data_IF_777534820948
#
_entry.id   IF_777534820948
#
_cell.length_a   1.000
_cell.length_b   1.000
_cell.length_c   1.000
_cell.angle_alpha   90.00
_cell.angle_beta   90.00
_cell.angle_gamma   90.00
#
_symmetry.space_group_name_H-M   'P 1'
#
loop_
_entity.id
_entity.type
_entity.pdbx_description
1 polymer ?
#
# COMPACT_ATOMS: atom_id res chain seq x y z
N UNK A 1 -20.34 20.20 -9.88
CA UNK A 1 -20.12 18.92 -9.83
C UNK A 1 -20.39 18.30 -8.98
N UNK A 2 -20.28 16.83 -8.66
CA UNK A 2 -21.11 16.13 -8.07
C UNK A 2 -19.34 14.80 -7.41
N UNK A 3 -18.62 15.41 -6.57
CA UNK A 3 -17.82 14.88 -5.76
C UNK A 3 -17.69 13.53 -5.87
N UNK A 4 -18.58 13.16 -5.13
CA UNK A 4 -19.15 11.79 -4.24
C UNK A 4 -19.43 11.01 -5.83
N UNK A 5 -20.01 11.63 -6.87
CA UNK A 5 -20.29 10.64 -8.35
C UNK A 5 -19.12 10.16 -8.81
N UNK A 6 -18.18 11.04 -9.20
CA UNK A 6 -16.78 10.93 -9.50
C UNK A 6 -15.72 9.89 -9.06
N UNK A 7 -16.22 10.54 -7.82
CA UNK A 7 -14.97 9.12 -6.72
C UNK A 7 -15.86 7.71 -6.73
N UNK A 8 -16.89 7.26 -6.83
CA UNK A 8 -17.38 6.01 -7.24
C UNK A 8 -17.20 5.65 -8.62
N UNK A 9 -17.61 6.84 -9.44
CA UNK A 9 -16.63 6.44 -11.25
C UNK A 9 -15.39 6.26 -11.17
N UNK A 10 -14.68 6.85 -10.48
CA UNK A 10 -13.10 6.38 -10.44
C UNK A 10 -13.14 4.80 -9.73
N UNK A 11 -14.02 4.72 -8.65
CA UNK A 11 -13.24 3.47 -8.19
C UNK A 11 -13.80 2.24 -8.98
N UNK A 12 -14.80 2.33 -9.22
CA UNK A 12 -15.38 1.36 -10.50
C UNK A 12 -14.39 0.97 -11.66
N UNK A 13 -13.89 2.25 -12.27
CA UNK A 13 -13.58 2.11 -13.25
C UNK A 13 -11.83 1.25 -12.73
N UNK A 14 -11.91 1.87 -12.21
CA UNK A 14 -10.16 0.96 -11.29
C UNK A 14 -10.44 -0.44 -10.72
N UNK A 15 -11.70 -0.70 -10.76
CA UNK A 15 -12.19 -2.15 -10.25
C UNK A 15 -11.93 -3.57 -11.38
N UNK A 16 -12.85 -2.81 -12.37
CA UNK A 16 -12.67 -3.16 -14.04
C UNK A 16 -10.95 -3.69 -14.93
N UNK A 17 -9.87 -3.05 -14.48
CA UNK A 17 -9.09 -2.81 -15.03
C UNK A 17 -7.97 -3.72 -13.56
N UNK A 18 -7.87 -3.86 -12.47
CA UNK A 18 -7.29 -4.45 -11.71
C UNK A 18 -8.35 -5.52 -11.03
N UNK A 19 -7.10 -6.63 -10.90
CA UNK A 19 -7.34 -7.52 -9.94
C UNK A 19 -7.59 -7.70 -8.39
N UNK A 20 -8.84 -7.72 -8.13
CA UNK A 20 -9.23 -7.69 -6.78
C UNK A 20 -8.51 -8.78 -5.96
N UNK A 21 -8.04 -7.96 -4.80
CA UNK A 21 -7.57 -9.34 -3.61
C UNK A 21 -8.38 -9.23 -2.63
N UNK A 22 -8.67 -10.22 -1.77
CA UNK A 22 -9.25 -10.36 -0.34
C UNK A 22 -8.08 -10.13 0.47
N UNK A 23 -8.59 -9.27 1.68
CA UNK A 23 -7.64 -9.37 2.76
C UNK A 23 -7.69 -10.76 3.48
N UNK A 24 -6.61 -11.28 3.98
CA UNK A 24 -6.79 -12.70 4.71
C UNK A 24 -6.01 -12.27 6.18
N UNK A 25 -6.46 -13.15 7.44
CA UNK A 25 -5.44 -12.72 8.70
C UNK A 25 -4.37 -12.63 8.51
N UNK A 26 -3.47 -13.55 7.74
CA UNK A 26 -2.03 -13.26 7.77
C UNK A 26 -1.81 -11.85 7.26
N UNK A 27 -2.48 -11.56 6.28
CA UNK A 27 -2.25 -10.09 5.76
C UNK A 27 -2.40 -9.14 6.73
N UNK A 28 -3.30 -9.15 7.66
CA UNK A 28 -3.89 -8.54 8.53
C UNK A 28 -2.59 -8.01 9.71
N UNK A 29 -2.62 -9.38 10.48
CA UNK A 29 -0.80 -9.73 11.45
C UNK A 29 -0.01 -8.94 10.59
N UNK A 30 0.51 -9.25 9.80
CA UNK A 30 1.62 -8.77 8.89
C UNK A 30 1.58 -6.85 8.61
N UNK A 31 0.70 -6.28 8.53
CA UNK A 31 0.47 -5.06 8.56
C UNK A 31 0.04 -4.60 9.96
N UNK A 32 -0.01 -5.20 10.55
CA UNK A 32 -0.02 -4.68 12.21
C UNK A 32 1.49 -4.43 12.92
N UNK A 33 2.43 -5.41 12.21
CA UNK A 33 3.59 -5.90 12.79
C UNK A 33 4.30 -4.65 11.92
N UNK A 34 4.24 -4.72 10.73
CA UNK A 34 5.28 -3.29 10.05
C UNK A 34 4.77 -2.00 10.31
N UNK A 35 3.41 -1.85 10.70
CA UNK A 35 3.07 -0.52 11.70
C UNK A 35 3.74 -0.49 12.90
N UNK A 36 3.99 -0.83 13.84
CA UNK A 36 5.00 -0.87 14.64
C UNK A 36 5.77 -1.14 14.75
N UNK A 37 6.61 -1.35 13.44
CA UNK A 37 8.10 -0.93 13.25
C UNK A 37 7.94 0.00 12.25
N UNK A 38 7.74 0.85 11.06
CA UNK A 38 7.93 1.45 10.48
C UNK A 38 6.90 3.37 10.51
N UNK A 39 6.37 2.76 11.31
CA UNK A 39 5.59 3.96 12.20
C UNK A 39 4.99 4.88 10.87
N UNK A 40 4.53 4.39 9.83
CA UNK A 40 3.76 4.74 8.54
C UNK A 40 2.35 4.18 8.93
N UNK A 41 1.58 4.65 8.08
CA UNK A 41 0.23 5.47 7.78
C UNK A 41 -0.37 3.47 7.74
N UNK A 42 -1.66 2.73 8.45
CA UNK A 42 -2.13 1.98 8.33
C UNK A 42 -2.31 0.74 7.63
N UNK A 43 -2.75 1.57 6.19
CA UNK A 43 -2.85 1.77 4.90
C UNK A 43 -1.55 1.14 4.02
N UNK A 44 -0.72 1.86 4.28
CA UNK A 44 0.78 1.76 3.66
C UNK A 44 1.55 0.01 4.15
N UNK A 45 0.94 -0.06 5.20
CA UNK A 45 1.24 -1.24 5.68
C UNK A 45 0.23 -2.42 5.21
N UNK A 46 -0.64 -2.50 5.04
CA UNK A 46 -1.38 -3.51 4.16
C UNK A 46 -0.55 -3.36 2.80
N UNK A 47 -0.90 -2.50 2.04
CA UNK A 47 0.15 -2.47 0.87
C UNK A 47 1.28 -2.89 0.71
N UNK A 48 1.62 -2.93 1.80
CA UNK A 48 3.19 -3.82 1.73
C UNK A 48 3.55 -5.37 2.17
N UNK A 49 2.20 -5.16 3.15
CA UNK A 49 2.50 -6.97 3.41
C UNK A 49 1.55 -8.00 2.66
N UNK A 50 0.65 -6.90 1.57
CA UNK A 50 -0.06 -7.39 0.78
C UNK A 50 1.27 -8.19 -0.44
N UNK A 51 1.86 -7.22 -0.41
CA UNK A 51 2.98 -7.40 -1.67
C UNK A 51 3.87 -8.59 -1.35
N UNK A 52 4.52 -8.70 0.43
CA UNK A 52 4.90 -9.88 0.53
C UNK A 52 4.41 -11.21 0.48
N UNK A 53 2.97 -11.10 0.95
CA UNK A 53 2.35 -12.30 0.68
C UNK A 53 2.05 -13.04 -0.54
N UNK A 54 2.12 -11.76 -1.39
CA UNK A 54 1.59 -12.52 -3.34
C UNK A 54 3.58 -12.15 -3.39
N UNK A 55 4.41 -12.13 -2.97
CA UNK A 55 5.61 -11.93 -3.62
C UNK A 55 6.06 -10.97 -4.74
N UNK A 56 5.42 -10.16 -4.79
CA UNK A 56 4.99 -9.08 -5.87
C UNK A 56 5.67 -7.67 -5.36
N UNK A 57 5.84 -6.61 -6.10
CA UNK A 57 6.44 -5.21 -5.25
C UNK A 57 4.92 -4.24 -5.32
N UNK A 58 5.18 -3.66 -3.97
CA UNK A 58 4.14 -2.70 -3.99
C UNK A 58 4.90 -1.58 -4.54
N UNK A 59 3.69 -0.41 -5.37
CA UNK A 59 4.24 0.61 -6.03
C UNK A 59 3.42 1.76 -5.48
N UNK A 60 4.45 2.70 -5.39
CA UNK A 60 3.92 3.99 -4.75
C UNK A 60 4.72 5.43 -5.73
N UNK A 61 3.99 5.87 -5.35
CA UNK A 61 4.52 7.23 -6.06
C UNK A 61 5.46 7.85 -6.05
N UNK A 62 5.85 8.27 -4.98
CA UNK A 62 7.33 8.78 -4.13
C UNK A 62 7.05 8.62 -2.53
N UNK A 63 8.48 8.64 -2.29
CA UNK A 63 8.36 8.64 -0.32
C UNK A 63 7.67 9.61 0.12
N UNK A 64 7.06 8.81 0.93
CA UNK A 64 6.21 9.71 1.90
C UNK A 64 6.98 10.53 3.19
N UNK A 65 6.53 12.08 3.96
CA UNK A 65 7.50 12.12 4.59
C UNK A 65 7.99 11.23 6.36
N UNK A 66 6.65 10.16 6.52
CA UNK A 66 6.34 9.33 7.62
C UNK A 66 7.36 7.99 6.36
N UNK A 67 7.60 7.63 5.80
CA UNK A 67 8.59 7.00 4.82
C UNK A 67 10.31 7.42 5.10
N UNK A 68 10.30 8.22 4.57
CA UNK A 68 11.84 9.04 4.87
C UNK A 68 12.28 8.58 6.53
N UNK A 69 11.56 8.74 7.42
CA UNK A 69 12.14 8.60 9.06
C UNK A 69 12.69 7.10 8.86
N UNK A 70 11.88 6.31 8.50
CA UNK A 70 12.47 4.35 7.85
C UNK A 70 13.04 4.27 6.75
N UNK A 71 13.17 5.32 6.41
CA UNK A 71 13.56 4.86 4.07
C UNK A 71 14.55 3.73 4.26
N UNK A 72 15.17 3.30 4.90
CA UNK A 72 16.12 2.11 5.01
C UNK A 72 15.48 0.76 5.52
N UNK A 73 15.04 0.77 6.02
CA UNK A 73 13.73 -0.29 6.21
C UNK A 73 12.83 -0.70 5.80
N UNK A 74 12.39 0.30 5.23
CA UNK A 74 11.38 -0.03 3.69
C UNK A 74 11.84 -0.25 2.32
N UNK A 75 13.37 0.02 1.96
CA UNK A 75 14.14 -0.41 0.82
C UNK A 75 14.12 -2.15 0.84
N UNK A 76 14.33 -2.21 2.42
CA UNK A 76 14.49 -3.94 2.35
C UNK A 76 12.95 -4.82 1.74
N UNK A 77 11.68 -3.88 2.22
CA UNK A 77 10.69 -4.93 1.53
C UNK A 77 10.42 -4.47 0.18
N UNK A 78 9.86 -4.87 -0.57
CA UNK A 78 9.32 -5.18 -2.03
C UNK A 78 8.39 -4.05 -2.05
N UNK A 79 9.30 -2.97 -1.83
CA UNK A 79 8.48 -1.40 -2.44
C UNK A 79 9.22 -1.15 -3.73
N UNK A 80 8.87 -0.23 -4.52
CA UNK A 80 9.07 0.74 -5.67
C UNK A 80 8.32 2.18 -5.86
N UNK A 81 9.41 3.04 -5.60
CA UNK A 81 8.89 4.31 -5.90
C UNK A 81 8.98 4.49 -7.82
N UNK A 82 7.78 5.44 -8.28
CA UNK A 82 7.89 5.95 -9.27
C UNK A 82 9.31 7.14 -9.72
N UNK A 83 8.55 7.47 -8.51
CA UNK A 83 9.09 8.97 -8.19
C UNK A 83 10.38 9.19 -7.10
N UNK A 84 12.01 9.45 -7.15
CA UNK A 84 12.40 9.59 -6.48
C UNK A 84 12.15 10.47 -5.01
#
# INVERSE_FOLDING_TARGET
MKPNKKAIEFATWISDIMKIIELNSQIAFRAGELRKILNIALTDCYVIATAEHFKIKALFLKPEKEMLKNIELIRKLPVSFILP
#
